data_IF_280897927658
#
_entry.id   IF_280897927658
#
_cell.length_a   1.000
_cell.length_b   1.000
_cell.length_c   1.000
_cell.angle_alpha   90.00
_cell.angle_beta   90.00
_cell.angle_gamma   90.00
#
_symmetry.space_group_name_H-M   'P 1'
#
loop_
_entity.id
_entity.type
_entity.pdbx_description
1 polymer ?
#
# COMPACT_ATOMS: atom_id res chain seq x y z
N UNK A 1 25.76 72.64 -35.90
CA UNK A 1 24.29 71.17 -36.60
C UNK A 1 25.18 70.07 -35.95
N UNK A 2 24.34 70.31 -34.37
CA UNK A 2 24.58 68.66 -33.84
C UNK A 2 23.70 67.87 -33.31
N UNK A 3 23.63 66.84 -33.93
CA UNK A 3 22.79 65.90 -33.25
C UNK A 3 22.84 65.06 -31.89
N UNK A 4 22.22 65.23 -31.71
CA UNK A 4 22.37 64.77 -29.97
C UNK A 4 21.57 62.77 -30.29
N UNK A 5 22.21 62.16 -29.83
CA UNK A 5 22.11 60.88 -30.02
C UNK A 5 21.30 60.61 -28.55
N UNK A 6 20.26 60.44 -28.55
CA UNK A 6 19.77 59.91 -27.02
C UNK A 6 19.24 57.93 -27.12
N UNK A 7 20.38 57.38 -26.17
CA UNK A 7 20.24 56.03 -26.30
C UNK A 7 19.26 55.64 -25.12
N UNK A 8 18.13 55.19 -25.09
CA UNK A 8 17.39 54.50 -24.44
C UNK A 8 18.14 53.04 -23.96
N UNK A 9 18.56 53.20 -22.33
CA UNK A 9 18.77 51.91 -21.91
C UNK A 9 17.41 51.55 -21.28
N UNK A 10 16.69 50.14 -21.65
CA UNK A 10 15.92 50.01 -21.43
C UNK A 10 16.11 48.77 -20.54
N UNK A 11 15.76 49.27 -19.10
CA UNK A 11 15.65 48.56 -17.74
C UNK A 11 15.13 47.42 -17.62
N UNK A 12 15.45 45.93 -18.05
CA UNK A 12 15.06 44.65 -17.77
C UNK A 12 14.64 44.70 -16.47
N UNK A 13 13.72 44.71 -15.62
CA UNK A 13 14.09 43.82 -14.21
C UNK A 13 13.12 42.77 -13.89
N UNK A 14 14.29 42.14 -13.81
CA UNK A 14 13.66 40.61 -13.52
C UNK A 14 13.36 40.46 -12.37
N UNK A 15 11.85 40.09 -12.35
CA UNK A 15 10.96 40.09 -10.91
C UNK A 15 11.53 38.59 -10.66
N UNK A 16 12.34 38.44 -9.41
CA UNK A 16 12.78 37.42 -8.84
C UNK A 16 11.15 36.83 -8.23
N UNK A 17 10.55 35.83 -8.61
CA UNK A 17 9.38 35.31 -7.69
C UNK A 17 10.00 34.55 -6.99
N UNK A 18 9.67 34.63 -5.63
CA UNK A 18 10.29 33.58 -4.32
C UNK A 18 9.40 32.21 -4.96
N UNK A 19 10.17 31.01 -5.61
CA UNK A 19 9.56 29.78 -5.37
C UNK A 19 9.26 29.42 -4.39
N UNK A 20 8.13 29.29 -3.39
CA UNK A 20 7.94 28.77 -2.35
C UNK A 20 8.08 27.38 -2.57
N UNK A 21 8.60 26.57 -1.93
CA UNK A 21 9.18 25.57 -1.94
C UNK A 21 7.22 24.61 -1.59
N UNK A 22 6.81 24.17 -2.34
CA UNK A 22 5.29 23.79 -1.57
C UNK A 22 5.78 22.35 -0.71
N UNK A 23 5.50 22.34 0.14
CA UNK A 23 5.60 20.99 1.16
C UNK A 23 5.23 20.26 0.17
N UNK A 24 5.93 19.26 -0.36
CA UNK A 24 5.06 17.93 -0.57
C UNK A 24 5.24 17.05 0.35
N UNK A 25 3.74 16.97 0.74
CA UNK A 25 2.92 16.18 1.66
C UNK A 25 3.62 14.76 1.43
N UNK A 26 4.12 14.44 2.59
CA UNK A 26 4.89 12.51 2.55
C UNK A 26 4.32 11.57 2.25
N UNK A 27 3.16 11.74 1.31
CA UNK A 27 2.36 10.83 0.63
C UNK A 27 3.09 10.13 -0.47
N UNK A 28 4.62 10.51 -0.53
CA UNK A 28 5.13 9.62 -1.56
C UNK A 28 5.55 8.09 -1.32
N UNK A 29 5.39 8.11 0.48
CA UNK A 29 5.58 6.75 0.66
C UNK A 29 4.13 5.05 1.39
N UNK A 30 3.03 6.37 0.78
CA UNK A 30 1.99 5.43 1.06
C UNK A 30 1.53 4.89 -0.31
N UNK A 31 0.66 3.70 -0.32
CA UNK A 31 -0.16 2.75 -1.56
C UNK A 31 -1.33 3.83 -1.43
N UNK A 32 -2.36 3.83 -2.82
CA UNK A 32 -3.54 3.99 -3.50
C UNK A 32 -4.19 2.85 -2.81
N UNK A 33 -5.24 2.93 -2.94
CA UNK A 33 -6.24 1.71 -3.46
C UNK A 33 -6.05 0.82 -4.64
N UNK A 34 -5.90 1.82 -5.50
CA UNK A 34 -5.40 1.32 -6.84
C UNK A 34 -4.12 0.45 -6.44
N UNK A 35 -2.84 1.17 -6.42
CA UNK A 35 -2.03 0.07 -5.89
C UNK A 35 -1.78 -1.05 -5.82
N UNK A 36 -2.58 -1.31 -3.94
CA UNK A 36 -3.13 -2.26 -3.38
C UNK A 36 -4.22 -3.26 -4.06
N UNK A 37 -4.79 -2.98 -4.73
CA UNK A 37 -5.39 -3.82 -6.06
C UNK A 37 -4.59 -4.61 -7.26
N UNK A 38 -3.71 -3.74 -7.68
CA UNK A 38 -2.83 -4.29 -8.78
C UNK A 38 -1.66 -5.12 -8.21
N UNK A 39 -1.39 -5.09 -6.82
CA UNK A 39 -0.31 -6.00 -6.14
C UNK A 39 -1.53 -7.29 -5.55
N UNK A 40 -2.74 -7.04 -5.13
CA UNK A 40 -3.54 -8.36 -4.97
C UNK A 40 -3.84 -8.80 -6.32
N UNK A 41 -4.26 -8.47 -7.41
CA UNK A 41 -4.62 -9.25 -8.77
C UNK A 41 -2.96 -9.68 -8.88
N UNK A 42 -1.80 -9.04 -9.26
CA UNK A 42 -0.66 -10.07 -9.60
C UNK A 42 -0.31 -10.96 -8.47
N UNK A 43 -0.67 -10.85 -7.19
CA UNK A 43 -0.51 -12.12 -5.71
C UNK A 43 -1.51 -13.01 -6.52
N UNK A 44 -2.70 -12.60 -6.68
CA UNK A 44 -3.86 -14.10 -6.92
C UNK A 44 -3.43 -14.85 -8.38
N UNK A 45 -2.92 -14.14 -9.69
CA UNK A 45 -2.74 -14.47 -10.25
C UNK A 45 -1.63 -15.37 -10.96
N UNK A 46 -0.43 -15.42 -9.63
CA UNK A 46 0.70 -16.19 -9.62
C UNK A 46 0.30 -17.12 -8.34
N UNK A 47 -0.61 -17.35 -7.98
CA UNK A 47 -0.86 -18.66 -6.92
C UNK A 47 -1.91 -19.21 -7.59
N UNK A 48 -2.66 -18.55 -8.07
CA UNK A 48 -3.29 -19.42 -9.39
C UNK A 48 -2.74 -20.48 -10.61
N UNK A 49 -1.74 -19.73 -10.37
CA UNK A 49 -0.14 -20.47 -11.70
C UNK A 49 0.39 -21.76 -11.06
N UNK A 50 1.14 -21.54 -9.86
CA UNK A 50 2.03 -22.05 -9.09
C UNK A 50 2.19 -21.60 -7.52
N UNK A 51 1.32 -22.12 -6.91
CA UNK A 51 0.92 -22.02 -5.06
C UNK A 51 2.23 -21.44 -4.21
N UNK A 52 3.28 -22.09 -4.66
CA UNK A 52 4.91 -22.08 -3.73
C UNK A 52 4.92 -20.99 -4.52
N UNK A 53 5.01 -20.73 -5.56
CA UNK A 53 6.04 -19.58 -6.16
C UNK A 53 5.30 -18.48 -5.71
N UNK A 54 4.00 -18.49 -5.80
CA UNK A 54 3.39 -16.88 -5.30
C UNK A 54 3.43 -16.82 -3.80
N UNK A 55 3.32 -17.68 -3.11
CA UNK A 55 3.70 -17.62 -1.55
C UNK A 55 5.28 -17.05 -0.86
N UNK A 56 6.10 -17.39 -1.96
CA UNK A 56 7.63 -17.20 -1.90
C UNK A 56 7.97 -15.95 -2.10
N UNK A 57 7.00 -15.73 -3.36
CA UNK A 57 7.59 -14.07 -4.03
C UNK A 57 6.80 -13.29 -2.95
N UNK A 58 5.96 -13.67 -2.60
CA UNK A 58 5.45 -12.17 -1.57
C UNK A 58 5.77 -12.36 -0.41
N UNK A 59 6.63 -13.23 0.46
CA UNK A 59 7.01 -13.29 1.58
C UNK A 59 8.79 -12.84 1.74
N UNK A 60 9.36 -13.05 0.58
CA UNK A 60 10.58 -12.59 0.17
C UNK A 60 11.10 -11.09 0.03
N UNK A 61 11.98 -10.30 0.13
CA UNK A 61 12.42 -9.35 0.15
C UNK A 61 12.68 -8.75 -1.24
N UNK A 62 12.61 -7.84 -2.05
CA UNK A 62 12.86 -7.42 -3.41
C UNK A 62 12.23 -8.10 -4.81
N UNK A 63 10.98 -9.12 -4.65
CA UNK A 63 10.70 -9.54 -5.31
C UNK A 63 9.84 -8.79 -6.63
N UNK A 64 9.49 -7.42 -5.96
CA UNK A 64 8.12 -6.39 -6.21
C UNK A 64 6.99 -6.44 -5.89
N UNK A 65 6.70 -7.32 -5.05
CA UNK A 65 5.72 -7.64 -4.13
C UNK A 65 5.61 -6.41 -2.83
N UNK A 66 6.64 -5.92 -2.36
CA UNK A 66 6.63 -5.30 -1.32
C UNK A 66 7.02 -3.67 -2.24
N UNK A 67 6.33 -2.43 -1.57
CA UNK A 67 6.13 -1.36 -2.93
C UNK A 67 5.77 -0.64 -1.50
N UNK A 68 6.16 0.54 -1.38
CA UNK A 68 5.85 1.53 -0.11
C UNK A 68 5.63 0.77 0.85
N UNK A 69 4.62 1.30 1.53
CA UNK A 69 3.58 0.19 2.58
C UNK A 69 3.12 -0.62 2.37
N UNK A 70 2.75 -1.20 1.24
CA UNK A 70 1.96 -2.20 0.50
C UNK A 70 2.48 -3.44 0.55
N UNK A 71 1.81 -4.49 1.02
CA UNK A 71 2.14 -5.82 0.70
C UNK A 71 0.82 -6.87 0.71
N UNK A 72 1.40 -7.97 -0.24
CA UNK A 72 0.03 -9.04 -0.47
C UNK A 72 0.49 -10.25 0.58
N UNK A 73 -0.63 -10.65 1.02
CA UNK A 73 -0.40 -11.84 2.01
C UNK A 73 -1.35 -12.61 1.33
N UNK A 74 -1.18 -14.28 1.90
CA UNK A 74 -2.23 -14.96 1.92
C UNK A 74 -2.26 -15.79 3.18
N UNK A 75 -3.16 -16.37 3.40
CA UNK A 75 -3.48 -17.64 4.29
C UNK A 75 -4.64 -18.15 4.30
N UNK A 76 -4.39 -20.05 4.76
CA UNK A 76 -4.98 -20.98 4.83
C UNK A 76 -6.35 -20.85 5.26
N UNK A 77 -7.71 -21.96 5.22
CA UNK A 77 -8.53 -21.94 6.42
C UNK A 77 -8.87 -21.73 7.29
N UNK A 78 -7.40 -22.19 7.86
CA UNK A 78 -7.50 -22.16 9.56
C UNK A 78 -6.71 -21.02 9.92
N UNK A 79 -6.59 -19.65 9.04
CA UNK A 79 -6.15 -18.78 9.25
C UNK A 79 -4.45 -18.66 8.96
N UNK A 80 -3.86 -19.20 8.93
CA UNK A 80 -2.66 -20.15 9.02
C UNK A 80 -2.17 -19.10 7.78
N UNK A 81 -0.86 -17.97 8.12
CA UNK A 81 -0.16 -16.75 7.31
C UNK A 81 0.65 -17.47 6.26
N UNK A 82 0.49 -18.68 5.06
CA UNK A 82 1.54 -19.04 4.11
C UNK A 82 2.06 -17.91 3.19
N UNK A 83 1.54 -16.62 3.28
CA UNK A 83 2.60 -15.95 2.55
C UNK A 83 2.61 -14.38 3.32
N UNK A 84 3.21 -13.42 4.09
CA UNK A 84 3.31 -12.63 4.69
C UNK A 84 5.30 -11.84 4.98
N UNK A 85 4.95 -10.69 4.55
CA UNK A 85 6.13 -10.48 4.47
C UNK A 85 7.02 -10.61 6.20
N UNK A 86 6.28 -10.15 7.08
CA UNK A 86 7.05 -9.51 8.52
C UNK A 86 5.76 -10.81 9.04
N UNK A 87 5.14 -11.83 8.96
CA UNK A 87 4.50 -12.58 9.97
C UNK A 87 4.27 -14.09 9.50
N UNK A 88 4.97 -15.02 8.41
CA UNK A 88 4.70 -15.87 8.40
C UNK A 88 4.65 -16.95 9.27
N UNK A 89 3.53 -17.64 9.20
CA UNK A 89 3.28 -19.15 9.89
C UNK A 89 2.89 -18.69 11.37
N UNK A 90 1.94 -16.79 11.33
CA UNK A 90 1.89 -16.78 12.64
C UNK A 90 -0.43 -16.95 11.99
N UNK A 91 -0.84 -16.63 13.01
CA UNK A 91 -2.57 -16.90 12.98
C UNK A 91 -3.00 -15.75 12.48
N UNK A 92 -4.06 -15.28 11.43
CA UNK A 92 -4.34 -13.89 11.42
C UNK A 92 -5.87 -13.94 12.20
N UNK A 93 -6.24 -14.91 12.49
CA UNK A 93 -7.80 -14.91 13.40
C UNK A 93 -7.16 -14.33 14.52
N UNK A 94 -6.01 -14.22 15.31
CA UNK A 94 -5.23 -13.34 16.56
C UNK A 94 -5.69 -11.93 16.36
N UNK A 95 -5.39 -11.64 15.04
CA UNK A 95 -5.70 -10.42 14.41
C UNK A 95 -6.84 -9.44 15.11
N UNK A 96 -6.75 -8.67 16.15
CA UNK A 96 -8.23 -8.08 16.55
C UNK A 96 -7.38 -6.48 16.66
N UNK A 97 -8.21 -5.80 15.96
CA UNK A 97 -7.53 -4.39 15.54
C UNK A 97 -8.18 -3.90 17.66
N UNK A 98 -7.66 -1.87 17.05
CA UNK A 98 -7.49 -1.44 18.36
C UNK A 98 -9.29 -0.96 18.53
N UNK A 99 -10.00 -1.51 17.68
CA UNK A 99 -11.58 -0.45 17.53
C UNK A 99 -12.20 -2.22 17.74
N UNK A 100 -11.32 -3.24 17.90
CA UNK A 100 -12.44 -4.62 18.28
C UNK A 100 -12.87 -5.48 16.80
N UNK A 101 -12.53 -5.09 15.85
CA UNK A 101 -12.51 -5.99 14.94
C UNK A 101 -11.62 -7.37 14.63
N UNK A 102 -12.66 -8.56 14.55
CA UNK A 102 -11.77 -9.31 14.25
C UNK A 102 -11.53 -9.65 12.61
N UNK A 103 -10.27 -9.11 12.45
CA UNK A 103 -10.03 -9.03 11.09
C UNK A 103 -9.71 -10.50 9.93
N UNK A 104 -8.96 -11.29 10.73
CA UNK A 104 -8.92 -12.61 9.45
C UNK A 104 -10.21 -13.30 9.77
N UNK A 105 -11.24 -13.06 11.25
CA UNK A 105 -12.22 -14.07 11.12
C UNK A 105 -13.08 -13.27 9.82
N UNK A 106 -13.45 -12.33 9.74
CA UNK A 106 -14.45 -11.90 8.93
C UNK A 106 -13.91 -11.85 7.28
N UNK A 107 -12.53 -11.97 7.41
CA UNK A 107 -12.00 -12.17 6.02
C UNK A 107 -12.35 -13.43 5.80
N UNK A 108 -12.35 -14.38 6.43
CA UNK A 108 -12.22 -16.05 6.28
C UNK A 108 -14.05 -16.07 5.67
N UNK A 109 -14.58 -15.35 6.66
CA UNK A 109 -16.46 -15.61 6.09
C UNK A 109 -16.66 -14.84 5.43
N UNK A 110 -16.00 -13.86 4.69
CA UNK A 110 -16.56 -12.84 3.83
C UNK A 110 -15.97 -12.77 2.24
N UNK A 111 -15.14 -13.80 2.64
CA UNK A 111 -13.68 -13.89 1.58
C UNK A 111 -15.13 -15.05 0.32
N UNK A 112 -14.77 -14.22 -1.32
CA UNK A 112 -15.87 -14.71 -2.25
C UNK A 112 -14.37 -15.02 -3.35
N UNK A 113 -14.50 -16.16 -4.25
CA UNK A 113 -13.90 -16.29 -5.39
C UNK A 113 -14.53 -15.12 -6.49
N UNK A 114 -13.42 -14.76 -7.18
CA UNK A 114 -13.77 -13.70 -8.26
C UNK A 114 -14.65 -12.81 -7.93
N UNK A 115 -14.25 -12.33 -6.67
CA UNK A 115 -15.07 -11.06 -6.49
C UNK A 115 -13.77 -10.15 -4.99
N UNK A 116 -13.72 -9.09 -5.54
CA UNK A 116 -12.92 -8.46 -4.26
C UNK A 116 -13.92 -7.80 -3.28
N UNK A 117 -13.43 -8.16 -2.23
CA UNK A 117 -13.95 -7.64 -0.67
C UNK A 117 -13.33 -6.55 -0.08
N UNK A 118 -14.12 -5.89 0.82
CA UNK A 118 -12.77 -4.78 1.49
C UNK A 118 -13.21 -4.97 3.07
N UNK A 119 -12.30 -4.72 4.06
CA UNK A 119 -12.36 -4.51 5.38
C UNK A 119 -12.07 -3.62 6.02
N UNK A 120 -12.29 -2.69 6.51
CA UNK A 120 -11.41 -1.22 7.27
C UNK A 120 -11.67 -1.63 8.68
N UNK A 121 -10.54 -0.94 9.49
CA UNK A 121 -10.15 -1.11 10.77
C UNK A 121 -9.26 -0.40 11.28
N UNK A 122 -8.61 -0.12 12.51
CA UNK A 122 -7.44 0.62 13.14
C UNK A 122 -6.65 -0.18 13.06
N UNK A 123 -5.25 0.11 13.02
CA UNK A 123 -4.38 -0.72 12.87
C UNK A 123 -2.58 0.62 12.78
N UNK A 124 -1.94 0.03 13.71
CA UNK A 124 -0.31 0.66 13.74
C UNK A 124 0.15 0.83 12.30
N UNK A 125 0.49 1.88 11.93
CA UNK A 125 1.00 2.48 10.61
C UNK A 125 2.40 1.75 10.51
N UNK A 126 2.44 0.83 9.02
CA UNK A 126 3.72 0.44 9.08
C UNK A 126 4.68 1.63 8.08
N UNK A 127 5.73 1.76 8.76
CA UNK A 127 6.62 2.46 7.91
C UNK A 127 8.38 1.75 7.93
N UNK A 128 8.54 1.75 6.45
CA UNK A 128 10.03 1.30 6.23
C UNK A 128 10.22 0.28 7.19
N UNK A 129 9.20 -0.87 7.24
CA UNK A 129 9.88 -2.01 7.05
C UNK A 129 9.04 -1.94 8.98
N UNK A 130 8.38 -1.34 9.90
CA UNK A 130 8.34 -1.33 11.22
C UNK A 130 7.38 -0.93 11.38
N UNK A 131 6.29 -1.19 12.54
CA UNK A 131 5.45 -0.94 13.37
C UNK A 131 5.45 0.17 13.87
N UNK A 132 4.94 1.36 13.65
CA UNK A 132 4.81 2.48 14.45
C UNK A 132 4.27 2.85 15.30
N UNK A 133 4.62 3.61 16.87
CA UNK A 133 3.57 3.73 17.72
C UNK A 133 1.67 4.72 17.11
N UNK A 134 1.92 4.92 15.97
CA UNK A 134 0.63 5.86 15.28
C UNK A 134 -0.48 4.83 14.84
N UNK A 135 -1.62 5.27 15.00
CA UNK A 135 -2.85 4.37 14.40
C UNK A 135 -3.04 5.40 13.16
N UNK A 136 -3.34 4.52 12.32
CA UNK A 136 -4.16 5.21 11.21
C UNK A 136 -5.40 4.28 10.95
N UNK A 137 -6.36 4.21 9.98
CA UNK A 137 -7.47 3.86 9.56
C UNK A 137 -6.71 2.48 7.81
N UNK A 138 -6.71 1.03 8.05
CA UNK A 138 -6.39 0.94 7.19
C UNK A 138 -7.47 -0.77 6.69
N UNK A 139 -7.66 0.09 5.09
CA UNK A 139 -8.51 -0.75 4.49
C UNK A 139 -7.59 -1.92 3.84
N UNK A 140 -7.96 -2.85 3.95
CA UNK A 140 -7.45 -4.59 3.27
C UNK A 140 -8.45 -4.98 2.05
N UNK A 141 -8.66 -5.00 0.73
CA UNK A 141 -8.40 -5.45 -0.42
C UNK A 141 -8.19 -7.38 -0.46
N UNK A 142 -9.51 -8.01 -0.21
CA UNK A 142 -9.45 -9.46 -0.30
C UNK A 142 -10.12 -10.31 -1.27
N UNK A 143 -9.69 -11.31 -1.02
CA UNK A 143 -10.38 -12.12 -1.98
C UNK A 143 -9.94 -13.69 -2.37
N UNK A 144 -10.83 -14.83 -2.72
CA UNK A 144 -10.88 -16.07 -2.53
C UNK A 144 -10.19 -16.45 -3.89
N UNK A 145 -8.75 -17.19 -3.36
CA UNK A 145 -7.92 -18.12 -4.69
C UNK A 145 -7.55 -19.39 -4.00
N UNK A 146 -8.06 -20.41 -4.64
CA UNK A 146 -8.01 -21.64 -4.52
C UNK A 146 -8.85 -22.23 -3.37
N UNK A 147 -8.02 -22.38 -2.37
CA UNK A 147 -8.32 -22.56 -0.93
C UNK A 147 -7.93 -21.55 -0.55
N UNK A 148 -7.44 -20.75 -0.21
CA UNK A 148 -6.66 -19.50 0.58
C UNK A 148 -7.52 -18.05 0.54
N UNK A 149 -7.36 -17.48 1.25
CA UNK A 149 -7.55 -15.69 1.12
C UNK A 149 -6.48 -15.12 0.97
N UNK A 150 -6.68 -14.22 0.16
CA UNK A 150 -5.21 -13.31 -0.34
C UNK A 150 -6.31 -11.77 -0.24
N UNK A 151 -5.11 -11.17 0.31
CA UNK A 151 -5.48 -9.67 0.77
C UNK A 151 -3.84 -8.63 -0.01
N UNK A 152 -4.37 -7.10 0.49
CA UNK A 152 -3.78 -6.13 0.13
C UNK A 152 -4.02 -4.57 0.96
N UNK A 153 -3.45 -4.21 1.97
CA UNK A 153 -3.85 -3.29 2.38
C UNK A 153 -3.28 -2.32 2.09
N UNK A 154 -3.82 -0.98 2.54
CA UNK A 154 -3.35 0.31 2.77
C UNK A 154 -4.25 1.38 3.42
N UNK A 155 -3.64 2.34 4.00
CA UNK A 155 -4.05 3.50 5.00
C UNK A 155 -4.65 4.39 3.99
N UNK A 156 -6.19 4.71 4.78
CA UNK A 156 -6.71 5.82 4.18
C UNK A 156 -6.40 6.88 4.94
N UNK A 157 -6.16 8.13 4.77
CA UNK A 157 -6.14 9.34 5.26
C UNK A 157 -7.58 9.68 6.03
#
# INVERSE_FOLDING_TARGET
MSLLNRTFFLSIIFACYPINPSLADDHSNRGSKEEAKILLDRAVNLVKLNEVVGFTMMTIPNTGFQTKDLYPFCFDQNGILLAHPYSLGGSIKELVSEDGVEVGVEMLKNAKKNKISEISYQFPIFEKGVLTDQTGTKTTLYTKVNNYVCGSGFYSD
#
